data_IF_531525993766
#
_entry.id   IF_531525993766
#
_cell.length_a   1.000
_cell.length_b   1.000
_cell.length_c   1.000
_cell.angle_alpha   90.00
_cell.angle_beta   90.00
_cell.angle_gamma   90.00
#
_symmetry.space_group_name_H-M   'P 1'
#
loop_
_entity.id
_entity.type
_entity.pdbx_description
1 polymer ?
#
# COMPACT_ATOMS: atom_id res chain seq x y z
N UNK A 1 29.83 8.57 -0.87
CA UNK A 1 28.32 9.06 -0.54
C UNK A 1 27.75 8.57 0.04
N UNK A 2 27.08 8.79 1.07
CA UNK A 2 26.21 8.07 2.42
C UNK A 2 25.60 6.74 1.39
N UNK A 3 25.36 5.60 1.97
CA UNK A 3 24.42 4.77 1.29
C UNK A 3 23.16 5.34 1.73
N UNK A 4 22.08 5.20 0.76
CA UNK A 4 20.32 5.33 1.42
C UNK A 4 20.29 4.03 2.48
N UNK A 5 19.49 4.14 3.04
CA UNK A 5 18.78 2.73 4.24
C UNK A 5 18.17 2.46 3.29
N UNK A 6 17.63 0.87 3.40
CA UNK A 6 16.76 0.25 2.04
C UNK A 6 16.12 -0.16 3.32
N UNK A 7 14.87 -0.29 2.65
CA UNK A 7 13.41 -0.65 3.56
C UNK A 7 13.09 -1.80 2.47
N UNK A 8 12.57 -2.59 3.84
CA UNK A 8 11.99 -3.92 3.29
C UNK A 8 10.72 -4.57 3.75
N UNK A 9 9.54 -4.45 3.07
CA UNK A 9 8.19 -4.84 2.87
C UNK A 9 7.40 -5.82 2.80
N UNK A 10 6.56 -5.91 3.72
CA UNK A 10 5.61 -7.05 2.62
C UNK A 10 4.38 -6.44 2.76
N UNK A 11 3.75 -6.88 1.77
CA UNK A 11 2.58 -6.20 1.23
C UNK A 11 1.91 -7.11 0.17
N UNK A 12 0.34 -7.18 0.67
CA UNK A 12 -0.56 -7.35 0.69
C UNK A 12 -2.16 -7.11 0.03
N UNK A 13 -2.64 -7.49 -0.94
CA UNK A 13 -4.28 -7.02 -1.04
C UNK A 13 -4.77 -7.34 -0.16
N UNK A 14 -5.53 -6.70 0.31
CA UNK A 14 -6.27 -6.67 1.21
C UNK A 14 -8.06 -7.38 0.84
N UNK A 15 -8.19 -8.11 1.74
CA UNK A 15 -9.73 -8.92 1.92
C UNK A 15 -9.82 -10.09 0.87
N UNK A 16 -8.90 -10.50 -0.08
CA UNK A 16 -8.55 -11.25 -1.13
C UNK A 16 -7.75 -12.87 -0.77
N UNK A 17 -8.66 -13.83 -1.32
CA UNK A 17 -7.89 -15.50 -0.97
C UNK A 17 -7.91 -15.90 -2.10
N UNK A 18 -6.70 -16.58 -2.60
CA UNK A 18 -6.02 -17.03 -2.15
C UNK A 18 -5.12 -15.77 -1.90
N UNK A 19 -4.04 -15.36 -1.15
CA UNK A 19 -3.70 -13.51 -0.93
C UNK A 19 -2.93 -13.13 -1.72
N UNK A 20 -2.98 -12.66 -2.62
CA UNK A 20 -1.81 -12.06 -3.14
C UNK A 20 -0.84 -10.98 -2.63
N UNK A 21 0.37 -11.56 -2.46
CA UNK A 21 1.32 -10.44 -2.12
C UNK A 21 2.81 -10.29 -2.43
N UNK A 22 3.51 -9.85 -1.96
CA UNK A 22 5.38 -9.05 -2.07
C UNK A 22 5.93 -9.57 -1.52
N UNK A 23 6.54 -9.46 -0.61
CA UNK A 23 7.95 -8.58 -0.54
C UNK A 23 8.71 -8.19 -1.72
N UNK A 24 9.38 -7.03 -0.73
CA UNK A 24 9.88 -5.85 -1.85
C UNK A 24 10.89 -5.09 -0.84
N UNK A 25 11.85 -4.26 -2.06
CA UNK A 25 12.69 -3.47 -1.36
C UNK A 25 12.81 -2.38 -1.85
N UNK A 26 12.55 -1.29 -1.11
CA UNK A 26 12.77 -0.01 -1.53
C UNK A 26 14.07 1.26 -1.01
N UNK A 27 14.75 1.68 -1.27
CA UNK A 27 15.33 3.09 -1.03
C UNK A 27 14.81 4.02 -0.42
N UNK A 28 15.15 4.59 0.96
CA UNK A 28 14.59 4.92 1.99
C UNK A 28 14.17 7.01 1.85
N UNK A 29 14.95 6.78 0.11
CA UNK A 29 14.74 8.15 0.09
C UNK A 29 13.65 8.32 -1.01
N UNK A 30 12.78 6.84 -1.30
CA UNK A 30 11.46 6.92 -2.44
C UNK A 30 10.26 7.86 -1.60
N UNK A 31 9.35 8.86 -2.50
CA UNK A 31 8.44 9.34 -1.81
C UNK A 31 7.20 8.67 -1.84
N UNK A 32 6.15 9.11 -0.95
CA UNK A 32 5.53 8.21 -1.02
C UNK A 32 4.27 8.13 -2.04
N UNK A 33 4.55 9.07 -2.95
CA UNK A 33 3.64 9.35 -4.53
C UNK A 33 4.52 7.83 -5.72
N UNK A 34 5.71 7.96 -5.06
CA UNK A 34 6.47 7.15 -6.03
C UNK A 34 6.34 5.67 -5.19
N UNK A 35 6.57 5.39 -3.75
CA UNK A 35 6.15 4.11 -3.47
C UNK A 35 4.50 3.50 -4.06
N UNK A 36 3.71 4.40 -4.33
CA UNK A 36 2.38 4.33 -5.07
C UNK A 36 2.44 3.98 -5.83
N UNK A 37 3.49 4.08 -7.25
CA UNK A 37 3.40 3.50 -8.49
C UNK A 37 3.99 2.18 -8.29
N UNK A 38 5.38 2.23 -7.73
CA UNK A 38 5.97 1.04 -7.38
C UNK A 38 4.35 -0.26 -7.09
N UNK A 39 3.88 0.02 -6.10
CA UNK A 39 3.10 -0.99 -5.88
C UNK A 39 1.57 -1.25 -6.96
N UNK A 40 1.21 -0.14 -7.38
CA UNK A 40 0.30 -0.35 -9.14
C UNK A 40 1.34 -1.06 -10.24
N UNK A 41 2.35 -0.89 -10.19
CA UNK A 41 3.52 -1.98 -11.09
C UNK A 41 3.55 -3.58 -10.50
N UNK A 42 3.28 -3.35 -9.18
CA UNK A 42 3.39 -4.68 -8.49
C UNK A 42 2.34 -5.62 -8.71
N UNK A 43 0.81 -4.95 -8.38
CA UNK A 43 -0.59 -5.03 -8.28
C UNK A 43 -1.01 -5.18 -9.96
N UNK A 44 -0.39 -5.04 -10.97
CA UNK A 44 -1.26 -5.01 -12.19
C UNK A 44 -2.81 -3.88 -12.58
N UNK A 45 -1.95 -2.49 -11.73
CA UNK A 45 -2.80 -1.62 -11.55
C UNK A 45 -2.15 -0.44 -12.89
N UNK A 46 -3.31 -0.27 -13.91
CA UNK A 46 -3.09 0.65 -14.91
C UNK A 46 -2.05 2.29 -14.50
N UNK A 47 -3.04 2.67 -13.54
CA UNK A 47 -2.50 3.91 -12.69
C UNK A 47 -3.11 5.02 -13.49
N UNK A 48 -4.31 4.77 -13.52
CA UNK A 48 -5.94 5.07 -14.90
C UNK A 48 -6.89 6.29 -13.52
N UNK A 49 -6.43 5.85 -12.32
CA UNK A 49 -7.69 6.47 -10.90
C UNK A 49 -6.62 6.88 -9.89
N UNK A 50 -7.18 7.45 -9.20
CA UNK A 50 -6.57 8.49 -7.70
C UNK A 50 -6.02 7.05 -6.80
N UNK A 51 -5.37 7.21 -5.78
CA UNK A 51 -5.09 6.75 -4.44
C UNK A 51 -4.45 7.70 -3.97
N UNK A 52 -4.48 7.22 -2.66
CA UNK A 52 -3.18 7.34 -1.61
C UNK A 52 -2.70 6.34 -0.83
N UNK A 53 -1.63 6.99 0.18
CA UNK A 53 -0.91 5.94 1.32
C UNK A 53 -1.62 6.62 2.26
N UNK A 54 -2.16 5.80 3.16
CA UNK A 54 -2.75 6.07 4.74
C UNK A 54 -1.37 5.54 5.69
N UNK A 55 -1.01 6.39 6.45
CA UNK A 55 -0.38 6.11 7.55
C UNK A 55 -1.29 6.56 9.12
N UNK A 56 -1.41 5.35 9.44
CA UNK A 56 -2.29 5.20 10.90
C UNK A 56 -1.59 5.46 12.11
N UNK A 57 -1.06 6.73 12.51
CA UNK A 57 -0.46 7.55 12.75
C UNK A 57 -0.61 7.19 14.37
N UNK A 58 -1.89 7.49 15.01
CA UNK A 58 -2.36 6.62 16.44
C UNK A 58 -2.29 5.62 16.61
N UNK A 59 -2.31 4.62 15.89
CA UNK A 59 -2.20 3.18 16.23
C UNK A 59 -0.56 2.92 15.92
N UNK A 60 0.10 3.44 15.21
CA UNK A 60 1.56 3.53 14.89
C UNK A 60 2.71 3.62 16.76
N UNK A 61 1.75 5.01 16.89
CA UNK A 61 2.54 5.95 18.42
C UNK A 61 1.74 4.85 19.74
N UNK A 62 0.62 3.85 19.41
CA UNK A 62 -0.17 3.01 20.43
C UNK A 62 1.02 2.10 20.50
N UNK A 63 1.13 1.46 19.28
CA UNK A 63 1.92 0.30 19.76
C UNK A 63 3.20 0.25 19.80
N UNK A 64 4.12 1.73 19.48
CA UNK A 64 5.98 2.02 19.75
C UNK A 64 5.10 2.36 21.46
N UNK A 65 4.42 2.94 22.30
CA UNK A 65 3.82 3.52 23.54
C UNK A 65 3.85 1.91 24.27
N UNK A 66 3.02 0.94 23.50
CA UNK A 66 3.25 -0.75 24.27
C UNK A 66 4.41 -1.38 24.44
N UNK A 67 5.53 -1.24 23.14
CA UNK A 67 6.55 -2.25 23.18
C UNK A 67 7.31 -1.30 24.41
N UNK A 68 7.53 -0.31 24.66
CA UNK A 68 8.50 0.52 25.69
C UNK A 68 7.59 0.27 26.96
N UNK A 69 6.60 -0.14 27.63
CA UNK A 69 5.89 -0.36 28.15
C UNK A 69 5.36 0.59 28.70
N UNK A 70 5.12 1.86 28.41
CA UNK A 70 4.73 3.21 28.27
C UNK A 70 3.07 3.13 28.72
N UNK A 71 2.54 4.24 29.40
CA UNK A 71 1.59 4.11 29.62
C UNK A 71 0.53 5.10 28.27
N UNK A 72 -0.41 4.52 28.30
CA UNK A 72 -1.44 4.61 27.08
C UNK A 72 -2.76 5.15 27.79
N UNK A 73 -3.10 4.97 29.05
CA UNK A 73 -4.66 4.95 29.47
C UNK A 73 -4.83 7.00 29.45
N UNK A 74 -4.00 7.56 29.56
CA UNK A 74 -4.43 9.11 30.02
C UNK A 74 -3.84 9.70 28.79
N UNK A 75 -3.34 9.16 27.79
CA UNK A 75 -3.04 10.21 26.47
C UNK A 75 -4.29 10.51 25.70
N UNK A 76 -4.46 11.98 25.98
CA UNK A 76 -4.62 12.88 25.16
C UNK A 76 -4.32 13.37 23.68
N UNK A 77 -5.06 12.59 22.90
CA UNK A 77 -4.85 12.83 21.37
C UNK A 77 -5.38 13.92 21.06
N UNK A 78 -4.60 14.75 20.42
CA UNK A 78 -4.84 16.14 19.86
C UNK A 78 -4.20 16.20 18.35
N UNK A 79 -3.74 15.17 17.72
CA UNK A 79 -3.08 15.20 16.57
C UNK A 79 -3.98 14.28 15.45
N UNK A 80 -3.91 14.44 13.89
CA UNK A 80 -4.73 13.78 12.92
C UNK A 80 -4.64 11.89 13.64
N UNK A 81 -5.60 10.91 13.24
CA UNK A 81 -5.25 9.44 14.00
C UNK A 81 -4.73 9.01 12.55
N UNK A 82 -5.28 9.30 11.32
CA UNK A 82 -4.92 8.85 10.36
C UNK A 82 -4.23 10.36 9.02
N UNK A 83 -3.45 10.22 8.12
CA UNK A 83 -2.67 11.39 7.54
C UNK A 83 -3.02 10.23 5.96
N UNK A 84 -3.25 10.80 5.24
CA UNK A 84 -3.82 10.78 3.95
C UNK A 84 -2.65 11.67 3.11
N UNK A 85 -1.65 10.59 2.30
CA UNK A 85 -0.89 10.89 1.37
C UNK A 85 -1.12 10.44 0.03
N UNK A 86 -1.95 11.94 -0.68
CA UNK A 86 -2.22 12.07 -2.35
C UNK A 86 -1.00 13.19 -2.84
N UNK A 87 -1.30 12.51 -4.36
CA UNK A 87 -0.26 13.33 -5.13
C UNK A 87 -1.93 14.71 -5.03
N UNK A 88 -1.82 15.66 -4.82
CA UNK A 88 -2.76 16.58 -4.46
C UNK A 88 -3.37 17.19 -6.09
N UNK A 89 -4.75 17.06 -5.97
CA UNK A 89 -5.05 17.83 -6.91
C UNK A 89 -6.44 18.44 -6.49
N UNK A 90 -7.27 19.12 -7.31
CA UNK A 90 -8.75 19.56 -6.55
C UNK A 90 -9.46 18.38 -5.65
N UNK A 91 -9.46 17.44 -6.77
CA UNK A 91 -10.30 16.01 -6.04
C UNK A 91 -9.57 15.38 -4.52
N UNK A 92 -8.33 15.95 -4.44
CA UNK A 92 -8.15 15.37 -2.93
C UNK A 92 -8.93 15.11 -1.97
N UNK A 93 -8.83 13.97 -0.99
CA UNK A 93 -9.34 14.09 -0.13
C UNK A 93 -9.46 15.07 1.45
N UNK A 94 -10.80 15.95 1.43
CA UNK A 94 -10.88 16.83 2.66
C UNK A 94 -10.16 16.49 3.49
N UNK A 95 -9.69 17.49 4.82
CA UNK A 95 -9.38 17.57 5.86
C UNK A 95 -10.70 17.28 6.95
N UNK A 96 -10.44 16.46 8.33
CA UNK A 96 -11.74 16.03 9.11
C UNK A 96 -10.80 16.53 9.91
N UNK A 97 -11.53 16.11 11.56
CA UNK A 97 -10.96 16.19 13.06
C UNK A 97 -10.25 15.23 12.96
N UNK A 98 -10.15 14.23 12.29
CA UNK A 98 -9.22 13.06 12.73
C UNK A 98 -8.73 12.66 11.64
N UNK A 99 -8.60 13.23 10.11
CA UNK A 99 -7.68 12.71 9.69
C UNK A 99 -7.11 14.44 8.32
N UNK A 100 -5.84 13.92 8.06
CA UNK A 100 -5.40 15.03 7.17
C UNK A 100 -4.65 14.43 6.11
N UNK A 101 -4.98 15.37 4.92
CA UNK A 101 -4.30 15.37 3.13
C UNK A 101 -3.25 15.42 3.59
N UNK A 102 -2.12 15.40 2.94
CA UNK A 102 -0.96 15.85 2.83
C UNK A 102 -0.17 15.45 1.68
N UNK A 103 0.56 15.90 1.17
CA UNK A 103 1.15 16.13 -0.42
C UNK A 103 2.46 15.00 -0.07
N UNK A 104 1.94 13.72 -1.06
CA UNK A 104 3.01 12.46 -1.14
C UNK A 104 4.44 12.59 -1.85
N UNK A 105 4.19 13.77 -2.73
CA UNK A 105 5.43 13.72 -3.73
C UNK A 105 6.65 14.46 -2.81
N UNK A 106 5.79 15.20 -1.47
CA UNK A 106 7.30 15.91 -0.31
C UNK A 106 7.57 14.45 0.75
N UNK A 107 6.93 13.61 0.99
CA UNK A 107 6.91 12.44 2.11
C UNK A 107 7.98 11.32 1.34
N UNK A 108 9.21 11.53 2.20
CA UNK A 108 9.79 9.53 1.76
C UNK A 108 9.54 9.34 2.83
N UNK A 109 10.09 8.18 2.67
CA UNK A 109 9.59 6.77 3.52
C UNK A 109 10.90 7.35 4.52
N UNK A 110 11.90 7.49 4.57
CA UNK A 110 12.88 7.46 5.69
C UNK A 110 12.85 8.90 6.44
N UNK A 111 11.83 9.52 5.94
CA UNK A 111 11.03 10.70 7.15
C UNK A 111 9.96 10.06 7.62
N UNK A 112 9.59 9.44 7.22
CA UNK A 112 7.64 9.09 7.71
C UNK A 112 8.25 8.15 9.09
N UNK A 113 8.97 7.19 8.91
CA UNK A 113 9.27 6.29 9.74
C UNK A 113 10.59 5.45 9.33
N UNK A 114 11.37 5.00 10.33
CA UNK A 114 12.65 3.78 10.48
C UNK A 114 12.30 2.72 10.86
N UNK A 115 11.27 2.30 11.91
CA UNK A 115 10.61 1.70 12.90
C UNK A 115 10.28 0.44 12.03
N UNK A 116 10.48 -0.79 12.23
CA UNK A 116 10.29 -2.00 11.64
C UNK A 116 8.55 -2.50 12.61
N UNK A 117 7.79 -2.78 11.70
CA UNK A 117 6.58 -2.82 12.11
C UNK A 117 5.59 -1.57 12.02
N UNK A 118 5.83 -0.28 11.14
CA UNK A 118 5.50 0.72 10.70
C UNK A 118 4.43 -0.25 9.66
N UNK A 119 2.82 0.57 9.30
CA UNK A 119 1.48 -0.13 9.17
C UNK A 119 1.48 1.41 7.72
N UNK A 120 1.50 0.76 7.12
CA UNK A 120 0.11 2.00 5.65
C UNK A 120 -0.38 1.40 4.77
N UNK A 121 -1.74 1.53 4.00
CA UNK A 121 -2.64 1.03 3.40
C UNK A 121 -2.69 2.32 1.95
N UNK A 122 -2.18 1.42 0.95
CA UNK A 122 -2.48 2.22 0.02
C UNK A 122 -4.44 2.06 -0.88
N UNK A 123 -5.02 2.79 -0.60
CA UNK A 123 -6.07 2.92 -1.43
C UNK A 123 -5.70 2.93 -2.78
N UNK A 124 -6.38 2.28 -3.82
CA UNK A 124 -6.52 2.96 -5.22
C UNK A 124 -8.15 2.67 -5.97
N UNK A 125 -7.94 3.43 -6.30
CA UNK A 125 -9.44 3.49 -7.44
C UNK A 125 -11.05 3.30 -6.22
N UNK A 126 -11.15 4.63 -5.57
CA UNK A 126 -12.51 5.11 -4.68
C UNK A 126 -13.54 4.74 -5.06
N UNK A 127 -13.97 3.93 -5.96
CA UNK A 127 -15.03 3.42 -6.64
C UNK A 127 -14.74 1.84 -6.39
N UNK A 128 -14.05 1.17 -6.84
CA UNK A 128 -13.65 -0.17 -6.66
C UNK A 128 -13.37 -0.71 -5.43
N UNK A 129 -12.54 0.15 -4.49
CA UNK A 129 -12.01 0.38 -3.43
C UNK A 129 -10.57 -0.82 -3.29
N UNK A 130 -9.73 -0.78 -3.79
CA UNK A 130 -8.78 -1.46 -3.83
C UNK A 130 -7.75 -1.44 -2.95
N UNK A 131 -7.80 -2.05 -1.57
CA UNK A 131 -6.59 -1.50 -0.57
C UNK A 131 -5.57 -2.55 -0.61
N UNK A 132 -4.11 -2.47 -0.34
CA UNK A 132 -3.10 -3.01 -0.42
C UNK A 132 -2.20 -2.58 0.56
N UNK A 133 -2.52 -3.40 1.94
CA UNK A 133 -1.96 -3.71 3.34
C UNK A 133 -0.25 -3.49 3.17
N UNK A 134 0.46 -2.76 3.77
CA UNK A 134 2.36 -2.50 3.82
C UNK A 134 2.58 -2.96 5.20
N UNK A 135 4.01 -3.91 5.78
CA UNK A 135 4.13 -3.84 7.02
C UNK A 135 5.94 -3.73 6.47
N UNK A 136 6.42 -2.57 7.31
CA UNK A 136 7.63 -2.58 7.18
C UNK A 136 8.22 -3.57 8.53
N UNK A 137 9.13 -4.35 7.42
CA UNK A 137 9.80 -5.87 8.22
C UNK A 137 11.16 -5.85 8.60
N UNK A 138 12.03 -4.42 7.69
CA UNK A 138 13.11 -4.11 8.43
C UNK A 138 13.63 -3.14 7.11
N UNK A 139 14.69 -1.99 8.21
CA UNK A 139 15.47 -1.18 7.59
C UNK A 139 16.94 -1.77 8.01
N UNK A 140 17.66 -1.66 6.36
CA UNK A 140 19.02 -1.88 6.64
C UNK A 140 19.61 -1.30 5.87
N UNK A 141 21.77 -1.04 5.61
CA UNK A 141 22.17 -0.41 4.96
C UNK A 141 23.03 -1.73 4.21
N UNK A 142 23.11 -1.62 3.10
CA UNK A 142 23.79 -2.65 2.19
C UNK A 142 24.86 -1.67 1.17
N UNK A 143 25.98 -1.39 1.29
CA UNK A 143 26.99 -0.98 0.53
C UNK A 143 27.42 -1.87 -0.86
N UNK A 144 26.64 -2.82 -0.75
CA UNK A 144 27.14 -3.42 -2.37
C UNK A 144 25.82 -4.06 -3.08
N UNK A 145 24.76 -3.50 -2.62
CA UNK A 145 23.96 -3.48 -3.35
C UNK A 145 23.68 -1.97 -4.02
N UNK A 146 24.20 -1.93 -5.38
CA UNK A 146 23.89 -0.90 -5.75
C UNK A 146 22.06 -0.21 -6.29
N UNK A 147 21.79 0.73 -5.91
CA UNK A 147 20.82 2.01 -5.56
C UNK A 147 19.87 1.51 -7.08
N UNK A 148 20.85 1.29 -8.07
CA UNK A 148 19.95 1.19 -9.51
C UNK A 148 19.27 0.05 -9.99
N UNK A 149 19.00 -0.78 -8.53
CA UNK A 149 18.94 -2.45 -8.54
C UNK A 149 17.76 -2.22 -7.48
N UNK A 150 17.23 -1.23 -7.31
CA UNK A 150 16.20 -0.66 -6.65
C UNK A 150 14.99 0.25 -7.15
N UNK A 151 13.85 -0.08 -7.07
CA UNK A 151 12.97 -1.38 -6.33
C UNK A 151 13.07 -2.35 -6.93
N UNK A 152 13.45 -3.63 -5.66
CA UNK A 152 13.24 -5.05 -6.18
C UNK A 152 12.36 -5.54 -5.45
N UNK A 153 11.57 -6.76 -6.31
CA UNK A 153 10.69 -8.01 -5.18
C UNK A 153 11.69 -8.90 -5.01
N UNK A 154 11.56 -9.88 -4.01
CA UNK A 154 12.24 -10.72 -3.29
C UNK A 154 11.32 -11.69 -3.63
N UNK A 155 10.16 -12.10 -3.16
CA UNK A 155 8.84 -12.82 -3.29
C UNK A 155 7.72 -12.32 -3.23
N UNK A 156 6.80 -13.51 -3.81
CA UNK A 156 5.03 -12.80 -4.00
C UNK A 156 4.68 -14.12 -4.39
N UNK A 157 3.19 -13.85 -4.23
CA UNK A 157 2.43 -15.20 -5.04
C UNK A 157 1.16 -14.01 -5.48
N UNK A 158 0.90 -14.52 -6.53
CA UNK A 158 -0.67 -14.30 -6.78
C UNK A 158 -0.48 -13.35 -8.52
N UNK A 159 -1.40 -13.11 -8.96
CA UNK A 159 -1.01 -12.10 -10.19
C UNK A 159 -1.13 -10.65 -9.62
N UNK A 160 -2.58 -10.23 -9.37
CA UNK A 160 -2.70 -8.47 -8.95
C UNK A 160 -4.35 -8.75 -9.14
N UNK A 161 -4.11 -7.34 -9.58
CA UNK A 161 -5.94 -7.07 -10.07
C UNK A 161 -6.01 -6.83 -11.19
N UNK A 162 -7.56 -7.05 -11.20
CA UNK A 162 -7.77 -6.37 -12.68
C UNK A 162 -9.19 -5.46 -12.54
N UNK A 163 -8.47 -4.18 -13.21
CA UNK A 163 -9.08 -2.89 -12.88
C UNK A 163 -11.09 -3.08 -13.63
N UNK A 164 -11.84 -2.35 -12.84
CA UNK A 164 -13.30 -1.95 -13.37
C UNK A 164 -14.04 -3.62 -13.26
N UNK A 165 -13.63 -4.06 -12.66
CA UNK A 165 -13.70 -5.68 -12.26
C UNK A 165 -15.17 -5.70 -11.01
N UNK A 166 -14.96 -4.28 -10.18
CA UNK A 166 -16.02 -4.32 -8.97
C UNK A 166 -15.32 -4.69 -8.02
N UNK A 167 -13.93 -4.49 -7.86
CA UNK A 167 -13.18 -4.55 -6.61
C UNK A 167 -12.83 -5.71 -6.11
N UNK A 168 -12.47 -6.21 -5.03
CA UNK A 168 -12.11 -7.99 -4.46
C UNK A 168 -13.51 -8.55 -4.72
N UNK A 169 -14.53 -8.35 -4.57
CA UNK A 169 -15.78 -9.02 -5.08
C UNK A 169 -15.85 -9.29 -6.60
N UNK A 170 -15.43 -8.27 -7.23
CA UNK A 170 -15.48 -8.83 -8.64
C UNK A 170 -14.44 -9.37 -9.05
N UNK A 171 -13.25 -9.86 -8.51
CA UNK A 171 -11.93 -10.53 -8.97
C UNK A 171 -12.60 -11.85 -8.09
N UNK A 172 -12.97 -11.83 -7.12
CA UNK A 172 -13.41 -13.28 -6.69
C UNK A 172 -14.52 -14.14 -7.64
N UNK A 173 -15.18 -13.30 -8.08
CA UNK A 173 -16.32 -14.22 -9.18
C UNK A 173 -16.15 -14.07 -10.20
N UNK A 174 -14.94 -13.38 -10.69
CA UNK A 174 -13.86 -13.02 -12.20
C UNK A 174 -13.16 -14.62 -12.04
N UNK A 175 -12.29 -15.08 -10.79
CA UNK A 175 -11.92 -16.17 -10.37
C UNK A 175 -12.08 -17.33 -10.55
N UNK A 176 -13.73 -17.17 -10.18
CA UNK A 176 -14.34 -18.74 -9.61
C UNK A 176 -15.14 -18.99 -11.12
N UNK A 177 -15.25 -18.26 -11.90
CA UNK A 177 -15.69 -18.31 -13.21
C UNK A 177 -14.80 -19.14 -14.32
N UNK A 178 -13.90 -18.51 -14.40
CA UNK A 178 -12.44 -18.67 -14.98
C UNK A 178 -11.94 -20.53 -14.53
N UNK A 179 -12.62 -20.46 -13.47
CA UNK A 179 -12.07 -21.56 -12.75
C UNK A 179 -13.10 -23.07 -13.41
N UNK A 180 -14.37 -22.59 -13.23
CA UNK A 180 -15.39 -23.47 -13.98
C UNK A 180 -15.65 -23.75 -15.29
N UNK A 181 -14.40 -22.24 -16.02
CA UNK A 181 -14.68 -22.64 -17.77
C UNK A 181 -15.92 -22.71 -18.67
N UNK A 182 -17.13 -22.54 -17.49
CA UNK A 182 -18.37 -22.11 -18.41
C UNK A 182 -19.56 -21.46 -17.77
N UNK A 183 -20.33 -21.49 -18.30
CA UNK A 183 -21.44 -20.87 -17.58
C UNK A 183 -21.50 -19.35 -17.69
N UNK A 184 -22.76 -18.44 -17.75
CA UNK A 184 -22.91 -17.42 -18.37
C UNK A 184 -21.69 -16.34 -17.71
N UNK A 185 -21.82 -16.45 -16.60
CA UNK A 185 -20.59 -15.19 -15.94
C UNK A 185 -18.98 -15.52 -16.96
N UNK A 186 -18.50 -16.77 -16.84
CA UNK A 186 -17.72 -17.42 -17.52
C UNK A 186 -17.56 -16.56 -19.06
N UNK A 187 -18.49 -16.58 -19.96
CA UNK A 187 -18.96 -16.06 -21.28
C UNK A 187 -18.87 -14.87 -20.99
N UNK A 188 -19.61 -13.74 -20.38
CA UNK A 188 -19.47 -12.27 -20.06
C UNK A 188 -18.10 -11.74 -19.27
N UNK A 189 -17.47 -12.40 -18.32
CA UNK A 189 -16.41 -12.08 -18.73
C UNK A 189 -15.14 -12.21 -19.58
N UNK A 190 -15.18 -13.63 -20.37
CA UNK A 190 -14.66 -13.90 -21.65
C UNK A 190 -14.82 -12.51 -22.72
N UNK A 191 -15.86 -13.04 -23.01
CA UNK A 191 -16.34 -11.43 -23.69
C UNK A 191 -15.35 -9.86 -22.74
N UNK A 192 -15.70 -9.49 -21.65
CA UNK A 192 -15.56 -8.47 -21.40
C UNK A 192 -13.55 -8.51 -21.83
N UNK A 193 -13.29 -9.48 -21.25
CA UNK A 193 -11.53 -9.37 -21.33
C UNK A 193 -11.08 -9.24 -22.58
N UNK A 194 -11.98 -10.00 -23.52
CA UNK A 194 -11.52 -9.98 -25.46
C UNK A 194 -11.02 -11.23 -25.37
#
# INVERSE_FOLDING_TARGET
>A
MATQPIYQFYSCLKDYQPVIWRRFQVAGNVSLARLGYILMTMYEMQASHLFCIDYFLKEDLLDYLREKNLPTEDMRWNRPEVIHYEVLTEESLPDTETERTMDATAMTLRRLSNTPGLRLCMQYDYGDGWEVELRLEQVFQDDALPGKLLPRVLEGEGFGIIEDCGGVSGLERLAKAFQKKKGREYNEFSEWLG
#
